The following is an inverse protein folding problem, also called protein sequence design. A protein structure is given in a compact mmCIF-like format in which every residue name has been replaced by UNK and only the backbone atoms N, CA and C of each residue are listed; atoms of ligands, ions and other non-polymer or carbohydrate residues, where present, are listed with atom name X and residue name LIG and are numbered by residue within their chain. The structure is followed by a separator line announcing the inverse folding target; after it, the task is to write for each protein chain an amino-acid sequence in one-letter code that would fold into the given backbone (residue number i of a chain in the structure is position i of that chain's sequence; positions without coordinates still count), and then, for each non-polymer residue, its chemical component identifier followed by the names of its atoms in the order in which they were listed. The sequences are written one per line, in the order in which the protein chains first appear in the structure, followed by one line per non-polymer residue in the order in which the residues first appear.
data_IF_722006290250
#
_entry.id   IF_722006290250
#
_cell.length_a   1.000
_cell.length_b   1.000
_cell.length_c   1.000
_cell.angle_alpha   90.00
_cell.angle_beta   90.00
_cell.angle_gamma   90.00
#
_symmetry.space_group_name_H-M   'P 1'
#
loop_
_entity.id
_entity.type
_entity.pdbx_description
1 polymer ?
#
# COMPACT_ATOMS: atom_id res chain seq x y z
N UNK A 1 29.58 -30.14 -23.63
CA UNK A 1 30.01 -30.97 -22.49
C UNK A 1 28.82 -30.80 -21.21
N UNK A 2 28.13 -31.67 -21.19
CA UNK A 2 27.68 -33.20 -20.02
C UNK A 2 27.65 -32.70 -18.73
N UNK A 3 26.08 -32.96 -18.12
CA UNK A 3 25.26 -34.15 -17.99
C UNK A 3 24.39 -33.42 -17.29
N UNK A 4 22.69 -33.58 -17.05
CA UNK A 4 22.12 -34.89 -16.96
C UNK A 4 21.63 -34.79 -15.59
N UNK A 5 20.87 -35.17 -15.33
CA UNK A 5 19.67 -36.17 -14.55
C UNK A 5 19.48 -36.46 -13.53
N UNK A 6 18.36 -36.96 -12.47
CA UNK A 6 17.61 -36.95 -12.97
C UNK A 6 16.36 -37.12 -11.87
N UNK A 7 15.11 -37.00 -12.60
CA UNK A 7 13.77 -37.46 -12.25
C UNK A 7 13.78 -38.82 -10.84
N UNK A 8 12.94 -39.00 -10.48
CA UNK A 8 11.89 -39.99 -9.91
C UNK A 8 11.39 -39.83 -9.08
N UNK A 9 9.68 -40.46 -10.02
CA UNK A 9 8.22 -40.63 -9.09
C UNK A 9 8.25 -42.00 -7.98
N UNK A 10 8.08 -41.82 -6.96
CA UNK A 10 7.38 -43.22 -6.26
C UNK A 10 6.14 -43.13 -5.82
N UNK A 11 4.51 -42.80 -6.14
CA UNK A 11 3.52 -44.15 -6.30
C UNK A 11 3.03 -44.37 -5.05
N UNK A 12 1.48 -44.29 -5.27
CA UNK A 12 0.71 -44.66 -3.97
C UNK A 12 0.81 -46.18 -4.17
N UNK A 13 0.46 -46.75 -2.87
CA UNK A 13 -0.50 -47.79 -3.06
C UNK A 13 -2.28 -48.06 -2.31
N UNK A 14 -3.14 -48.60 -2.20
CA UNK A 14 -4.33 -48.60 -2.13
C UNK A 14 -4.68 -49.48 -0.94
N UNK A 15 -5.95 -49.13 -0.16
CA UNK A 15 -7.12 -50.09 0.14
C UNK A 15 -7.33 -51.15 0.66
N UNK A 16 -8.21 -50.69 1.82
CA UNK A 16 -9.12 -52.02 2.31
C UNK A 16 -8.73 -52.87 3.80
N UNK A 17 -9.90 -52.21 4.42
CA UNK A 17 -10.95 -53.11 4.95
C UNK A 17 -11.70 -53.07 6.22
N UNK A 18 -12.55 -52.79 6.21
CA UNK A 18 -14.02 -53.12 7.14
C UNK A 18 -13.54 -54.28 8.52
N UNK A 19 -14.29 -53.91 9.38
CA UNK A 19 -15.64 -54.29 10.14
C UNK A 19 -15.95 -53.95 11.71
N UNK A 20 -16.79 -53.20 12.15
CA UNK A 20 -17.54 -53.13 13.19
C UNK A 20 -17.72 -53.41 14.35
N UNK A 21 -18.06 -52.73 15.27
CA UNK A 21 -18.89 -53.21 16.47
C UNK A 21 -18.40 -52.36 18.06
N UNK A 22 -19.18 -51.36 18.31
CA UNK A 22 -19.33 -51.37 19.75
C UNK A 22 -19.62 -52.67 21.13
N UNK A 23 -19.55 -51.86 22.05
CA UNK A 23 -20.07 -51.32 22.86
C UNK A 23 -19.67 -50.04 23.86
N UNK A 24 -20.60 -49.79 24.35
CA UNK A 24 -20.73 -48.10 25.47
C UNK A 24 -19.81 -48.57 26.94
N UNK A 25 -19.06 -48.01 27.84
CA UNK A 25 -19.34 -47.65 28.94
C UNK A 25 -18.39 -46.18 29.08
N UNK A 26 -19.66 -46.07 29.99
CA UNK A 26 -20.09 -44.32 30.60
C UNK A 26 -18.36 -44.16 31.47
N UNK A 27 -17.65 -43.56 31.59
CA UNK A 27 -16.88 -42.66 33.06
C UNK A 27 -16.81 -41.45 32.72
N UNK A 28 -17.17 -40.42 33.36
CA UNK A 28 -17.12 -38.77 33.03
C UNK A 28 -15.66 -38.54 33.66
N UNK A 29 -16.14 -37.16 33.29
CA UNK A 29 -15.04 -35.92 33.60
C UNK A 29 -13.32 -35.94 34.07
N UNK A 30 -12.98 -35.19 33.20
CA UNK A 30 -12.01 -34.09 33.65
C UNK A 30 -11.15 -33.98 32.26
N UNK A 31 -11.26 -33.40 31.44
CA UNK A 31 -9.97 -32.65 30.79
C UNK A 31 -11.23 -31.39 30.34
N UNK A 32 -10.92 -30.33 31.05
CA UNK A 32 -11.05 -28.85 30.45
C UNK A 32 -10.33 -27.98 31.37
N UNK A 33 -9.20 -28.08 32.20
CA UNK A 33 -8.36 -27.25 33.31
C UNK A 33 -7.29 -27.08 32.59
N UNK A 34 -6.81 -28.06 31.71
CA UNK A 34 -4.84 -27.97 31.24
C UNK A 34 -4.93 -27.12 30.27
N UNK A 35 -5.59 -27.12 29.09
CA UNK A 35 -5.27 -26.06 28.01
C UNK A 35 -5.56 -24.66 28.42
N UNK A 36 -6.46 -24.45 29.30
CA UNK A 36 -6.61 -23.00 29.55
C UNK A 36 -5.53 -22.07 30.50
N UNK A 37 -4.90 -23.05 31.13
CA UNK A 37 -3.83 -22.82 31.76
C UNK A 37 -2.85 -22.49 31.41
N UNK A 38 -2.24 -23.14 29.97
CA UNK A 38 -1.24 -23.23 29.34
C UNK A 38 -1.23 -21.94 28.09
N UNK A 39 -2.49 -21.56 27.44
CA UNK A 39 -3.24 -20.56 26.71
C UNK A 39 -2.71 -18.95 27.73
N UNK A 40 -3.12 -19.42 28.96
CA UNK A 40 -2.95 -18.12 29.79
C UNK A 40 -1.24 -17.71 30.50
N UNK A 41 -0.63 -18.72 30.81
CA UNK A 41 0.74 -18.44 30.81
C UNK A 41 1.23 -18.36 29.83
N UNK A 42 0.97 -18.62 28.71
CA UNK A 42 1.80 -18.13 27.13
C UNK A 42 1.59 -16.58 27.23
N UNK A 43 0.08 -16.54 27.63
CA UNK A 43 0.04 -14.78 27.45
C UNK A 43 0.24 -13.90 27.91
N UNK A 44 1.18 -14.30 29.48
CA UNK A 44 1.45 -13.44 30.52
C UNK A 44 3.05 -13.19 29.75
N UNK A 45 3.91 -13.87 28.76
CA UNK A 45 5.40 -13.79 28.72
C UNK A 45 5.33 -13.08 26.96
N UNK A 46 4.54 -12.37 26.58
CA UNK A 46 4.45 -11.82 25.23
C UNK A 46 5.71 -11.22 25.39
N UNK A 47 6.41 -10.37 26.27
CA UNK A 47 7.46 -9.63 26.36
C UNK A 47 8.96 -10.43 25.92
N UNK A 48 8.63 -11.40 26.79
CA UNK A 48 9.96 -12.60 26.65
C UNK A 48 10.03 -13.10 25.03
N UNK A 49 9.06 -13.27 24.19
CA UNK A 49 8.94 -13.32 22.82
C UNK A 49 9.12 -12.19 22.24
N UNK A 50 8.78 -11.23 22.26
CA UNK A 50 9.68 -9.96 21.90
C UNK A 50 11.14 -9.58 21.67
N UNK A 51 11.73 -10.09 22.80
CA UNK A 51 13.13 -9.30 22.86
C UNK A 51 13.59 -11.12 22.46
N UNK A 52 13.37 -12.48 22.08
CA UNK A 52 13.55 -13.40 21.69
C UNK A 52 14.55 -13.23 20.28
N UNK A 53 15.61 -14.08 20.47
CA UNK A 53 17.25 -13.75 19.69
C UNK A 53 15.97 -13.62 18.17
N UNK A 54 15.59 -14.80 17.82
CA UNK A 54 15.25 -14.96 16.24
C UNK A 54 14.07 -13.84 15.91
N UNK A 55 13.15 -13.74 16.93
CA UNK A 55 12.32 -12.75 16.27
C UNK A 55 13.23 -10.93 16.40
N UNK A 56 13.65 -10.95 17.32
CA UNK A 56 14.85 -9.98 16.74
C UNK A 56 15.94 -9.57 15.69
N UNK A 57 16.15 -10.28 15.10
CA UNK A 57 17.03 -10.51 14.02
C UNK A 57 16.28 -10.60 13.46
N UNK A 58 14.72 -10.96 12.97
CA UNK A 58 13.90 -10.88 11.76
C UNK A 58 13.37 -9.54 11.84
N UNK A 59 13.05 -8.44 12.90
CA UNK A 59 12.94 -7.22 12.99
C UNK A 59 14.16 -6.75 12.81
N UNK A 60 14.96 -6.45 13.24
CA UNK A 60 16.59 -6.06 12.49
C UNK A 60 16.71 -5.81 10.56
N UNK A 61 16.61 -7.16 10.02
CA UNK A 61 16.68 -7.52 8.53
C UNK A 61 15.74 -6.30 8.01
N UNK A 62 14.27 -6.56 8.67
CA UNK A 62 13.44 -6.06 8.31
C UNK A 62 13.71 -4.33 8.02
N UNK A 63 14.34 -3.54 9.45
CA UNK A 63 14.33 -2.43 9.42
C UNK A 63 15.06 -1.78 8.68
N UNK A 64 16.70 -2.87 8.72
CA UNK A 64 17.80 -2.70 7.59
C UNK A 64 17.54 -2.20 6.45
N UNK A 65 16.76 -2.97 5.78
CA UNK A 65 16.11 -3.30 4.71
C UNK A 65 15.01 -2.09 4.31
N UNK A 66 14.98 -1.47 5.42
CA UNK A 66 13.87 -0.25 4.97
C UNK A 66 14.79 1.07 4.83
N UNK A 67 16.23 0.81 4.58
CA UNK A 67 17.09 2.04 4.70
C UNK A 67 16.48 3.41 5.12
N UNK A 68 15.10 3.44 6.36
CA UNK A 68 14.79 4.58 6.82
C UNK A 68 15.70 5.72 7.82
N UNK A 69 15.34 6.75 7.35
CA UNK A 69 15.78 8.26 7.95
C UNK A 69 16.03 8.06 9.28
N UNK A 70 17.03 8.35 9.61
CA UNK A 70 17.39 8.54 11.47
C UNK A 70 16.68 9.66 12.11
N UNK A 71 15.94 8.99 13.80
CA UNK A 71 15.10 9.59 14.29
C UNK A 71 15.39 11.14 14.95
N UNK A 72 15.00 11.16 15.94
CA UNK A 72 15.72 12.82 16.91
C UNK A 72 17.36 12.40 17.82
N UNK A 73 17.42 10.57 17.76
CA UNK A 73 18.65 10.33 18.14
C UNK A 73 20.00 11.02 17.14
N UNK A 74 19.51 10.85 15.83
CA UNK A 74 20.46 11.17 14.85
C UNK A 74 21.20 9.58 14.35
N UNK A 75 20.97 8.65 15.32
CA UNK A 75 21.20 7.18 14.55
C UNK A 75 21.44 6.95 13.65
N UNK A 76 21.85 6.68 12.21
CA UNK A 76 21.79 6.33 11.06
C UNK A 76 21.48 4.80 11.09
N UNK A 77 20.92 4.07 10.41
CA UNK A 77 20.90 2.76 10.17
C UNK A 77 22.31 2.23 9.54
N UNK A 78 23.13 2.35 8.91
CA UNK A 78 24.63 2.12 8.91
C UNK A 78 25.29 1.78 10.09
N UNK A 79 25.11 2.90 11.29
CA UNK A 79 25.35 2.84 12.53
C UNK A 79 25.10 2.17 13.77
N UNK A 80 24.17 1.69 13.25
CA UNK A 80 23.08 0.70 14.05
C UNK A 80 23.39 -0.30 15.03
N UNK A 81 23.88 -1.53 14.04
CA UNK A 81 24.99 -2.52 14.35
C UNK A 81 25.46 -2.36 15.54
N UNK A 82 26.63 -1.63 15.75
CA UNK A 82 27.88 -1.29 16.02
C UNK A 82 26.78 -1.04 17.47
N UNK A 83 25.84 -0.16 17.78
CA UNK A 83 25.35 0.84 18.57
C UNK A 83 24.53 -0.58 19.13
N UNK A 84 24.10 -1.12 18.91
CA UNK A 84 23.11 -2.43 19.55
C UNK A 84 24.07 -3.40 19.84
N UNK A 85 25.13 -3.50 19.40
CA UNK A 85 26.05 -4.78 20.15
C UNK A 85 26.46 -3.96 21.50
N UNK A 86 26.56 -2.85 22.00
CA UNK A 86 27.14 -2.31 22.85
C UNK A 86 25.97 -1.84 24.18
N UNK A 87 24.54 -1.71 23.50
CA UNK A 87 23.77 -1.07 24.62
C UNK A 87 22.43 -2.10 24.62
N UNK A 88 22.60 -3.17 23.44
CA UNK A 88 21.26 -4.26 24.11
C UNK A 88 20.99 -4.96 25.29
N UNK A 89 21.75 -5.43 26.08
CA UNK A 89 21.34 -5.88 27.02
C UNK A 89 20.93 -5.20 27.89
N UNK A 90 21.34 -3.64 28.18
CA UNK A 90 20.49 -2.73 28.84
C UNK A 90 18.82 -2.20 28.10
N UNK A 91 19.01 -1.93 27.21
CA UNK A 91 17.59 -2.38 26.67
C UNK A 91 16.44 -3.06 26.58
N UNK A 92 17.23 -4.52 26.09
CA UNK A 92 16.74 -5.91 27.04
C UNK A 92 15.82 -5.93 28.25
N UNK A 93 16.93 -5.38 29.55
CA UNK A 93 17.13 -5.45 30.71
C UNK A 93 15.64 -4.55 31.20
N UNK A 94 15.69 -3.22 30.53
CA UNK A 94 14.38 -2.70 30.36
C UNK A 94 13.15 -2.94 30.40
N UNK A 95 13.26 -3.48 29.38
CA UNK A 95 12.08 -4.09 28.37
C UNK A 95 11.33 -5.33 29.10
N UNK A 96 12.26 -5.92 29.81
CA UNK A 96 11.69 -7.20 30.29
C UNK A 96 11.33 -6.68 31.85
N UNK A 97 11.66 -5.45 32.36
CA UNK A 97 11.61 -4.97 33.52
C UNK A 97 10.17 -4.07 33.63
N UNK A 98 9.59 -3.73 32.11
CA UNK A 98 8.66 -2.89 31.92
C UNK A 98 8.69 -1.04 31.89
N UNK A 99 10.16 -0.99 32.05
CA UNK A 99 10.73 0.28 32.12
C UNK A 99 11.04 0.90 30.77
N UNK A 100 11.22 0.34 30.15
CA UNK A 100 11.85 0.87 28.74
C UNK A 100 10.77 2.12 27.78
N UNK A 101 11.28 3.34 28.01
CA UNK A 101 10.60 4.93 27.57
C UNK A 101 10.93 4.73 26.04
N UNK A 102 9.97 4.84 25.11
CA UNK A 102 10.35 5.15 23.68
C UNK A 102 10.91 7.09 23.90
N UNK A 103 11.75 6.93 22.62
CA UNK A 103 11.76 8.63 22.32
C UNK A 103 11.06 9.28 22.00
N UNK A 104 11.00 10.58 21.83
CA UNK A 104 9.94 11.53 21.03
C UNK A 104 10.44 10.85 19.24
N UNK A 105 9.03 10.76 18.86
CA UNK A 105 9.35 11.05 16.94
C UNK A 105 9.88 11.94 16.64
N UNK A 106 10.46 12.19 15.23
CA UNK A 106 10.95 13.77 14.46
C UNK A 106 9.81 13.64 13.91
N UNK A 107 9.44 14.81 13.62
CA UNK A 107 8.14 15.02 12.82
C UNK A 107 9.17 16.23 11.62
N UNK A 108 8.17 15.49 10.53
CA UNK A 108 8.30 15.57 8.65
C UNK A 108 7.15 15.96 7.96
N UNK A 109 7.61 17.07 7.40
CA UNK A 109 5.96 17.52 6.86
C UNK A 109 6.23 16.86 5.21
N UNK A 110 5.51 16.55 4.68
CA UNK A 110 5.32 15.52 3.55
C UNK A 110 3.69 16.65 3.13
N UNK A 111 3.79 17.74 1.89
CA UNK A 111 3.44 18.10 0.88
C UNK A 111 2.16 17.17 0.40
N UNK A 112 1.18 17.31 0.65
CA UNK A 112 0.00 16.45 -0.46
C UNK A 112 0.03 17.08 -1.86
N UNK A 113 -0.78 15.89 -2.49
CA UNK A 113 -0.56 15.94 -3.78
C UNK A 113 -1.81 17.05 -4.35
N UNK A 114 -3.06 17.25 -3.25
CA UNK A 114 -4.02 17.90 -3.65
C UNK A 114 -3.68 19.34 -2.92
N UNK A 115 -2.97 19.69 -2.13
CA UNK A 115 -2.72 20.69 -1.37
C UNK A 115 -2.31 20.52 0.31
N UNK A 116 -2.18 21.31 0.97
CA UNK A 116 -1.94 20.69 2.49
C UNK A 116 -0.82 20.15 2.96
N UNK A 117 -0.73 19.74 4.34
CA UNK A 117 0.93 18.63 4.41
C UNK A 117 0.14 17.84 5.19
N UNK A 118 1.02 16.45 5.25
CA UNK A 118 0.75 15.11 6.23
C UNK A 118 1.65 15.45 7.09
N UNK A 119 2.00 15.30 8.48
CA UNK A 119 3.12 15.15 8.86
C UNK A 119 3.24 13.48 9.32
N UNK A 120 4.56 13.41 9.45
CA UNK A 120 5.19 11.99 9.28
C UNK A 120 5.85 12.12 10.73
N UNK A 121 5.88 11.26 11.46
CA UNK A 121 6.71 10.83 12.77
C UNK A 121 7.68 9.84 12.34
N UNK A 122 9.15 10.13 12.38
CA UNK A 122 9.85 9.16 12.40
C UNK A 122 10.57 8.79 13.35
N UNK A 123 10.36 7.59 13.83
CA UNK A 123 10.82 6.89 15.48
C UNK A 123 12.48 6.64 15.17
N UNK A 124 12.80 6.60 16.34
CA UNK A 124 14.54 6.04 16.56
C UNK A 124 14.81 5.02 15.52
N UNK A 125 15.75 4.33 15.13
CA UNK A 125 16.36 3.05 14.82
C UNK A 125 15.73 1.75 15.80
N UNK A 126 16.38 2.23 16.90
CA UNK A 126 15.75 1.12 17.80
C UNK A 126 14.57 1.55 18.06
N UNK A 127 13.29 2.64 18.06
CA UNK A 127 12.33 2.16 18.47
C UNK A 127 11.22 1.40 17.38
N UNK A 128 11.77 1.84 16.19
CA UNK A 128 11.39 0.89 15.08
C UNK A 128 11.95 -0.42 14.93
N UNK A 129 13.11 -0.81 15.57
CA UNK A 129 13.24 -2.25 15.76
C UNK A 129 12.47 -3.05 16.98
N UNK A 130 12.27 -2.11 18.07
CA UNK A 130 11.36 -2.96 19.12
C UNK A 130 9.52 -2.76 18.72
N UNK A 131 9.00 -1.64 17.97
CA UNK A 131 8.08 -1.91 17.04
C UNK A 131 7.63 -2.99 16.43
N UNK A 132 8.94 -3.22 15.42
CA UNK A 132 8.57 -4.59 14.63
C UNK A 132 8.88 -5.74 15.11
N UNK A 133 9.29 -6.32 16.29
CA UNK A 133 9.73 -7.35 16.95
C UNK A 133 8.18 -7.02 17.68
N UNK A 134 7.57 -6.34 18.38
CA UNK A 134 6.17 -6.58 19.10
C UNK A 134 4.90 -6.98 17.42
N UNK A 135 5.38 -6.20 16.85
CA UNK A 135 4.35 -6.16 15.34
C UNK A 135 4.56 -8.23 15.10
N UNK A 136 5.54 -8.60 14.87
CA UNK A 136 5.83 -9.86 14.37
C UNK A 136 4.81 -10.74 15.69
N UNK A 137 4.97 -10.29 17.03
CA UNK A 137 4.18 -11.33 18.06
C UNK A 137 2.29 -11.23 18.17
N UNK A 138 2.54 -9.81 17.59
CA UNK A 138 1.21 -9.27 18.22
C UNK A 138 0.17 -9.59 16.64
N UNK A 139 0.91 -9.38 15.44
CA UNK A 139 -0.06 -9.47 14.59
C UNK A 139 -0.36 -10.73 14.01
N UNK A 140 -0.19 -12.13 14.60
CA UNK A 140 -1.01 -13.98 14.40
C UNK A 140 -2.00 -13.72 15.50
N UNK A 141 -1.45 -12.73 16.83
CA UNK A 141 -2.60 -12.96 17.90
C UNK A 141 -4.10 -12.40 17.50
N UNK A 142 -4.26 -11.28 16.62
CA UNK A 142 -5.18 -10.37 16.14
C UNK A 142 -6.01 -10.77 14.99
N UNK A 143 -5.21 -11.18 13.98
CA UNK A 143 -5.19 -11.59 12.58
C UNK A 143 -6.28 -12.48 12.56
N UNK A 144 -6.69 -13.42 13.45
CA UNK A 144 -8.05 -14.17 13.20
C UNK A 144 -9.09 -13.83 13.68
N UNK A 145 -8.94 -12.56 14.44
CA UNK A 145 -10.35 -11.68 14.67
C UNK A 145 -10.49 -10.42 13.35
N UNK A 146 -9.51 -10.48 12.74
CA UNK A 146 -9.82 -9.33 11.28
C UNK A 146 -11.00 -9.80 10.69
N UNK A 147 -11.79 -9.33 10.55
CA UNK A 147 -12.47 -8.95 8.99
C UNK A 147 -12.27 -9.50 7.80
N UNK A 148 -13.17 -10.62 6.74
CA UNK A 148 -12.42 -11.20 5.84
C UNK A 148 -12.70 -9.77 4.81
N UNK A 149 -13.05 -9.02 5.38
CA UNK A 149 -13.31 -7.46 4.28
C UNK A 149 -12.57 -6.42 4.35
N UNK A 150 -12.01 -6.49 5.41
CA UNK A 150 -10.60 -5.76 5.71
C UNK A 150 -9.65 -6.05 5.19
N UNK A 151 -8.60 -5.63 4.42
CA UNK A 151 -7.77 -5.83 3.96
C UNK A 151 -6.12 -5.13 3.45
N UNK A 152 -6.46 -3.92 4.37
CA UNK A 152 -5.05 -2.75 4.37
C UNK A 152 -4.17 -3.65 5.53
N UNK A 153 -2.78 -3.89 5.57
CA UNK A 153 -2.01 -3.82 6.09
C UNK A 153 -1.74 -5.50 6.95
N UNK A 154 -2.60 -6.40 6.54
CA UNK A 154 -2.64 -7.64 6.42
C UNK A 154 -1.97 -8.64 6.00
N UNK A 155 -1.31 -9.85 6.11
CA UNK A 155 -0.30 -10.72 5.61
C UNK A 155 -1.49 -11.16 4.89
N UNK A 156 -0.84 -11.62 3.52
CA UNK A 156 -1.87 -12.65 2.70
C UNK A 156 -2.74 -11.48 1.92
N UNK A 157 -3.16 -10.30 2.45
CA UNK A 157 -4.43 -9.48 1.85
C UNK A 157 -3.40 -8.15 1.11
N UNK A 158 -4.05 -7.77 -0.39
CA UNK A 158 -3.92 -6.78 -1.12
C UNK A 158 -4.61 -5.77 -1.25
N UNK A 159 -4.49 -5.23 -2.16
CA UNK A 159 -5.30 -4.26 -2.60
C UNK A 159 -6.20 -4.22 -3.91
N UNK A 160 -5.53 -5.48 -4.60
CA UNK A 160 -5.90 -6.49 -5.50
C UNK A 160 -7.37 -6.94 -5.25
N UNK A 161 -7.17 -7.82 -3.89
CA UNK A 161 -8.45 -8.68 -3.75
C UNK A 161 -9.40 -7.56 -3.28
N UNK A 162 -8.70 -6.33 -2.94
CA UNK A 162 -9.88 -5.57 -2.37
C UNK A 162 -11.11 -4.69 -3.39
N UNK A 163 -10.67 -4.18 -4.70
CA UNK A 163 -10.98 -3.63 -5.52
C UNK A 163 -11.59 -5.08 -6.52
N UNK A 164 -11.48 -6.20 -6.63
CA UNK A 164 -11.84 -7.27 -7.32
C UNK A 164 -13.33 -7.31 -6.27
N UNK A 165 -13.31 -7.37 -5.06
CA UNK A 165 -14.39 -7.85 -4.31
C UNK A 165 -15.31 -7.06 -4.25
N UNK A 166 -14.60 -5.49 -4.33
CA UNK A 166 -15.75 -4.36 -4.43
C UNK A 166 -16.40 -4.54 -6.04
N UNK A 167 -15.55 -5.07 -6.76
CA UNK A 167 -16.30 -5.27 -8.31
C UNK A 167 -17.42 -6.31 -8.21
N UNK A 168 -17.35 -6.90 -7.20
CA UNK A 168 -17.77 -8.14 -6.97
C UNK A 168 -19.24 -7.91 -6.66
N UNK A 169 -19.03 -6.87 -5.41
CA UNK A 169 -20.67 -6.66 -5.22
C UNK A 169 -21.42 -5.83 -5.93
N UNK A 170 -20.73 -4.58 -6.78
CA UNK A 170 -21.22 -4.17 -7.46
C UNK A 170 -22.38 -5.14 -9.08
N UNK A 171 -21.35 -5.81 -9.24
CA UNK A 171 -21.98 -6.92 -10.39
C UNK A 171 -23.17 -7.66 -9.59
N UNK A 172 -22.92 -8.17 -8.59
CA UNK A 172 -24.48 -8.30 -7.69
C UNK A 172 -25.48 -7.36 -7.54
N UNK A 173 -25.32 -6.15 -8.15
CA UNK A 173 -26.25 -4.66 -7.95
C UNK A 173 -26.61 -3.97 -7.01
N UNK A 174 -24.99 -3.80 -6.68
CA UNK A 174 -25.22 -2.86 -5.51
C UNK A 174 -24.88 -1.69 -5.85
N UNK A 175 -25.37 -0.94 -7.06
CA UNK A 175 -24.52 0.12 -8.01
C UNK A 175 -24.55 1.37 -6.78
N UNK A 176 -24.55 1.72 -5.85
CA UNK A 176 -24.35 2.94 -4.58
C UNK A 176 -22.93 2.19 -3.89
N UNK A 177 -22.40 3.28 -3.74
CA UNK A 177 -21.14 3.10 -2.34
C UNK A 177 -21.72 4.20 -1.72
N UNK A 178 -21.28 4.07 -0.53
CA UNK A 178 -21.25 4.96 0.73
C UNK A 178 -19.39 5.02 0.79
N UNK A 179 -18.87 6.23 -0.02
CA UNK A 179 -17.39 6.36 0.55
C UNK A 179 -17.37 7.23 1.61
N UNK A 180 -16.46 6.14 2.73
CA UNK A 180 -16.58 6.62 3.65
C UNK A 180 -14.66 7.28 4.06
N UNK A 181 -14.29 8.29 4.36
CA UNK A 181 -13.04 8.98 4.59
C UNK A 181 -13.05 9.85 6.36
N UNK A 182 -12.43 9.04 7.00
CA UNK A 182 -12.05 9.65 8.46
C UNK A 182 -11.04 10.15 8.11
N UNK A 183 -10.88 12.00 8.85
CA UNK A 183 -10.57 12.91 9.38
C UNK A 183 -9.59 12.52 9.96
N UNK A 184 -8.31 12.70 9.18
CA UNK A 184 -6.79 12.62 10.12
C UNK A 184 -6.89 11.48 11.13
N UNK A 185 -7.54 10.81 10.82
CA UNK A 185 -7.64 9.20 11.23
C UNK A 185 -6.21 8.88 12.81
N UNK A 186 -4.75 8.93 12.00
CA UNK A 186 -3.95 8.38 12.97
C UNK A 186 -3.65 9.99 13.93
N UNK A 187 -4.34 10.98 13.83
CA UNK A 187 -3.85 11.85 14.30
C UNK A 187 -5.24 12.01 15.76
N UNK A 188 -6.27 11.19 15.61
CA UNK A 188 -7.44 11.31 16.30
C UNK A 188 -7.47 10.26 17.09
N UNK A 189 -7.11 9.21 16.75
CA UNK A 189 -7.42 7.83 17.60
C UNK A 189 -7.21 7.92 19.45
N UNK A 190 -8.30 7.37 19.53
CA UNK A 190 -7.96 7.70 21.44
C UNK A 190 -7.39 6.86 21.95
N UNK A 191 -6.54 7.01 22.31
CA UNK A 191 -5.88 6.17 23.40
C UNK A 191 -6.43 4.94 24.07
N UNK A 192 -7.40 5.78 25.20
CA UNK A 192 -8.08 4.54 25.92
C UNK A 192 -8.78 3.29 25.23
N UNK A 193 -9.50 3.90 24.81
CA UNK A 193 -10.54 3.13 23.65
C UNK A 193 -9.52 2.03 22.64
N UNK A 194 -8.33 2.38 22.03
CA UNK A 194 -7.44 1.62 21.55
C UNK A 194 -6.88 1.05 22.47
N UNK A 195 -6.20 1.25 23.59
CA UNK A 195 -5.85 0.13 24.47
C UNK A 195 -6.90 -0.57 25.24
N UNK A 196 -8.19 -0.50 25.30
CA UNK A 196 -8.72 -1.36 25.59
C UNK A 196 -8.99 -2.37 24.54
N UNK A 197 -8.88 -2.32 23.51
CA UNK A 197 -9.23 -3.45 22.36
C UNK A 197 -8.18 -4.10 22.22
N UNK A 198 -6.75 -3.49 22.65
CA UNK A 198 -5.57 -3.98 22.76
C UNK A 198 -5.27 -5.17 23.39
N UNK A 199 -5.94 -4.86 25.07
CA UNK A 199 -6.22 -5.64 26.36
C UNK A 199 -7.43 -7.07 25.94
N UNK A 200 -7.86 -6.49 25.12
CA UNK A 200 -8.73 -8.18 24.87
C UNK A 200 -7.85 -9.20 24.98
N UNK A 201 -6.77 -9.21 24.05
CA UNK A 201 -6.27 -10.19 23.32
C UNK A 201 -4.84 -10.26 24.70
N UNK A 202 -3.91 -8.89 24.65
CA UNK A 202 -2.45 -8.84 25.14
C UNK A 202 -3.19 -8.95 26.54
N UNK A 203 -2.05 -9.97 27.53
CA UNK A 203 -2.06 -9.59 28.95
C UNK A 203 -1.53 -9.53 29.49
N UNK A 204 -0.05 -9.18 29.12
CA UNK A 204 1.29 -9.30 29.41
C UNK A 204 1.34 -7.62 29.97
N UNK A 205 1.01 -6.53 30.47
CA UNK A 205 1.26 -5.78 31.51
C UNK A 205 1.86 -4.52 31.07
N UNK A 206 3.59 -5.38 30.44
CA UNK A 206 4.49 -4.98 29.86
C UNK A 206 4.16 -4.42 28.74
N UNK A 207 3.91 -5.59 27.58
CA UNK A 207 3.42 -5.16 26.41
C UNK A 207 3.00 -3.68 26.35
N UNK A 208 1.31 -3.94 27.17
CA UNK A 208 0.57 -2.87 27.06
C UNK A 208 0.95 -1.45 27.67
N UNK A 209 1.91 -1.22 28.87
CA UNK A 209 2.50 -0.15 28.89
C UNK A 209 3.62 0.32 28.07
N UNK A 210 4.35 -0.96 27.39
CA UNK A 210 4.99 -0.32 26.16
C UNK A 210 4.53 0.50 25.21
N UNK A 211 3.46 -0.24 24.33
CA UNK A 211 2.21 0.03 23.85
C UNK A 211 1.72 1.90 23.73
N UNK A 212 1.44 2.17 25.17
CA UNK A 212 0.53 2.90 25.52
C UNK A 212 2.12 3.74 25.45
N UNK A 213 2.73 3.95 26.23
CA UNK A 213 4.01 4.56 25.74
C UNK A 213 4.17 5.03 24.27
N UNK A 214 4.03 3.99 23.90
CA UNK A 214 4.63 5.23 22.32
C UNK A 214 3.58 5.59 21.39
N UNK A 215 2.09 5.11 21.99
CA UNK A 215 1.35 6.43 21.55
C UNK A 215 1.33 7.70 22.34
N UNK A 216 1.74 8.04 23.50
CA UNK A 216 2.11 9.11 23.96
C UNK A 216 2.83 9.91 23.79
N UNK A 217 4.20 9.17 23.54
CA UNK A 217 5.39 9.43 22.84
C UNK A 217 5.63 11.00 21.96
N UNK A 218 5.97 12.10 22.26
CA UNK A 218 5.65 13.02 21.89
C UNK A 218 6.37 13.50 20.39
N UNK A 219 5.86 14.17 19.60
CA UNK A 219 6.12 15.25 18.49
C UNK A 219 7.24 15.97 18.36
N UNK A 220 8.58 15.86 17.90
CA UNK A 220 9.61 16.87 18.07
C UNK A 220 9.49 17.65 17.04
N UNK A 221 9.57 18.42 16.47
CA UNK A 221 9.73 20.01 16.03
C UNK A 221 10.59 20.75 16.57
N UNK A 222 11.79 21.06 15.89
CA UNK A 222 12.89 22.05 16.10
C UNK A 222 13.42 22.14 17.28
N UNK A 223 13.52 21.05 18.07
CA UNK A 223 13.62 20.86 19.63
C UNK A 223 13.03 21.21 20.45
N UNK A 224 11.97 21.10 20.53
CA UNK A 224 10.64 21.22 21.11
C UNK A 224 9.77 19.74 20.83
N UNK A 225 9.61 19.21 21.98
CA UNK A 225 8.60 18.22 22.36
C UNK A 225 7.34 18.37 23.03
N UNK A 226 6.52 18.03 22.06
CA UNK A 226 4.87 18.21 22.25
C UNK A 226 3.92 17.15 22.62
N UNK A 227 3.57 16.77 23.86
CA UNK A 227 3.12 15.81 24.41
C UNK A 227 1.65 15.48 23.43
N UNK A 228 1.41 14.27 23.29
CA UNK A 228 0.74 13.93 22.68
C UNK A 228 -0.56 13.19 24.07
N UNK A 229 -2.08 13.46 23.73
CA UNK A 229 -2.81 12.59 24.65
C UNK A 229 -3.88 12.03 23.59
N UNK A 230 -4.08 11.78 22.23
CA UNK A 230 -4.63 11.62 21.06
C UNK A 230 -3.61 10.98 19.82
N UNK A 231 -4.48 10.03 19.08
CA UNK A 231 -3.37 9.52 17.67
C UNK A 231 -2.65 8.78 18.13
N UNK A 232 -1.76 8.03 17.28
CA UNK A 232 -1.00 7.45 16.67
C UNK A 232 -0.21 7.99 15.87
N UNK A 233 1.55 8.01 16.20
CA UNK A 233 2.81 8.33 15.12
C UNK A 233 2.02 8.01 13.70
N UNK A 234 2.23 8.15 12.55
CA UNK A 234 2.11 8.20 11.10
C UNK A 234 3.66 7.63 11.11
N UNK A 235 3.96 6.22 10.70
CA UNK A 235 5.33 6.09 10.18
C UNK A 235 6.36 5.01 11.00
N UNK A 236 5.84 5.11 12.46
CA UNK A 236 5.97 3.58 12.83
C UNK A 236 5.56 2.09 12.63
N UNK A 237 6.34 0.96 13.02
CA UNK A 237 5.80 -0.10 12.09
C UNK A 237 4.70 -0.77 12.70
N UNK A 238 4.06 -0.41 14.29
CA UNK A 238 3.42 -1.26 14.94
C UNK A 238 1.91 -0.44 14.57
N UNK A 239 2.01 1.22 13.76
CA UNK A 239 1.12 2.11 14.16
C UNK A 239 -0.34 1.19 13.00
N UNK A 240 -0.06 0.48 11.88
CA UNK A 240 -0.89 0.06 11.23
C UNK A 240 -1.58 -1.58 11.41
N UNK A 241 -1.00 -1.91 12.26
CA UNK A 241 -1.89 -3.22 13.27
C UNK A 241 -2.90 -2.10 14.42
N UNK A 242 -2.44 -1.73 14.88
CA UNK A 242 -3.22 -0.65 15.59
C UNK A 242 -4.46 -0.13 15.08
N UNK A 243 -4.16 0.42 14.20
CA UNK A 243 -5.21 0.65 13.09
C UNK A 243 -6.29 -0.21 13.28
N UNK A 244 -5.88 -1.46 12.30
CA UNK A 244 -6.74 -2.23 12.05
C UNK A 244 -7.47 -2.58 13.34
N UNK A 245 -6.88 -3.29 14.56
CA UNK A 245 -7.18 -3.69 15.98
C UNK A 245 -8.32 -2.36 16.48
N UNK A 246 -8.60 -1.27 16.22
CA UNK A 246 -9.51 -0.30 16.39
C UNK A 246 -10.51 -0.74 15.20
N UNK A 247 -10.79 -0.51 14.23
CA UNK A 247 -11.55 -0.29 13.43
C UNK A 247 -12.02 -1.96 12.98
N UNK A 248 -11.34 -2.76 13.74
CA UNK A 248 -12.23 -3.84 14.06
C UNK A 248 -13.64 -4.29 14.68
N UNK A 249 -13.61 -3.21 15.42
CA UNK A 249 -15.11 -3.01 15.47
C UNK A 249 -15.90 -2.35 15.03
N UNK A 250 -15.78 -1.38 13.94
CA UNK A 250 -16.36 -0.76 12.31
C UNK A 250 -17.04 -2.25 11.36
N UNK A 251 -15.78 -2.64 11.29
CA UNK A 251 -15.87 -4.45 10.56
C UNK A 251 -16.99 -5.13 11.39
N UNK A 252 -16.99 -5.24 12.35
CA UNK A 252 -17.79 -6.34 13.32
C UNK A 252 -19.38 -5.47 12.85
N UNK A 253 -19.49 -4.27 13.45
CA UNK A 253 -20.62 -3.52 13.06
C UNK A 253 -21.75 -3.27 11.89
N UNK A 254 -20.37 -3.35 10.16
CA UNK A 254 -20.89 -3.58 9.49
C UNK A 254 -21.60 -4.90 8.97
N UNK A 255 -20.34 -6.06 9.81
CA UNK A 255 -21.15 -7.07 9.17
C UNK A 255 -22.22 -7.86 10.17
N UNK A 256 -22.32 -7.14 11.83
CA UNK A 256 -23.79 -7.85 12.09
C UNK A 256 -24.85 -6.89 11.44
N UNK A 257 -24.76 -5.65 10.65
CA UNK A 257 -25.72 -4.74 10.12
C UNK A 257 -26.17 -5.99 8.33
N UNK A 258 -25.69 -6.98 8.63
CA UNK A 258 -25.18 -7.29 6.96
C UNK A 258 -24.74 -6.21 5.56
N UNK A 259 -23.99 -5.79 6.33
CA UNK A 259 -23.61 -4.34 4.77
C UNK A 259 -22.68 -5.63 4.36
N UNK A 260 -22.23 -5.63 2.78
CA UNK A 260 -21.12 -5.47 1.99
C UNK A 260 -20.08 -4.22 2.14
N UNK A 261 -19.27 -4.32 1.86
CA UNK A 261 -17.92 -3.44 2.47
C UNK A 261 -16.69 -4.14 1.89
N UNK A 262 -15.79 -3.11 1.95
CA UNK A 262 -14.09 -3.50 1.28
C UNK A 262 -13.75 -2.33 1.94
N UNK A 263 -13.12 -2.38 3.25
CA UNK A 263 -12.10 -1.71 4.08
C UNK A 263 -10.63 -1.79 3.76
N UNK A 264 -10.10 -0.67 3.47
CA UNK A 264 -8.24 -0.84 3.18
C UNK A 264 -7.66 0.19 4.20
N UNK A 265 -6.97 -0.24 5.43
CA UNK A 265 -6.66 0.98 6.72
C UNK A 265 -8.02 1.62 6.68
N UNK A 266 -7.84 3.13 6.67
CA UNK A 266 -9.01 4.22 6.99
C UNK A 266 -9.92 4.37 5.87
N UNK A 267 -9.63 3.69 4.70
CA UNK A 267 -10.66 3.35 3.22
C UNK A 267 -11.49 2.59 3.49
N UNK A 268 -12.79 3.09 3.48
CA UNK A 268 -13.86 2.12 3.89
C UNK A 268 -15.19 2.48 2.83
N UNK A 269 -15.49 1.54 1.83
CA UNK A 269 -15.98 1.39 1.37
C UNK A 269 -17.52 0.84 1.23
N UNK A 270 -18.61 1.22 1.45
CA UNK A 270 -19.85 0.26 1.58
C UNK A 270 -20.93 0.05 0.67
N UNK A 271 -21.17 -0.93 -0.04
CA UNK A 271 -22.21 -1.11 -1.26
C UNK A 271 -23.53 -1.50 -1.18
N UNK A 272 -24.53 -0.65 -2.00
CA UNK A 272 -26.00 -0.34 -1.27
C UNK A 272 -26.91 -0.76 -2.57
N UNK A 273 -27.86 -1.02 -2.64
CA UNK A 273 -28.64 -0.92 -3.83
C UNK A 273 -29.56 0.10 -4.49
N UNK A 274 -29.60 0.83 -3.23
CA UNK A 274 -30.34 2.51 -3.65
C UNK A 274 -29.41 3.74 -2.77
N UNK A 275 -29.55 4.63 -3.16
CA UNK A 275 -29.36 6.07 -3.15
C UNK A 275 -29.74 6.33 -1.31
N UNK A 276 -31.29 5.86 -1.27
CA UNK A 276 -32.01 6.46 -0.17
C UNK A 276 -30.71 5.28 1.37
N UNK A 277 -31.15 4.13 0.79
CA UNK A 277 -30.27 3.55 1.71
C UNK A 277 -28.55 3.37 1.67
N UNK A 278 -28.28 4.02 0.85
CA UNK A 278 -26.94 5.15 1.17
C UNK A 278 -27.02 6.14 1.86
N UNK A 279 -27.71 6.87 2.20
CA UNK A 279 -27.61 7.79 2.84
C UNK A 279 -28.29 7.45 4.44
N UNK A 280 -28.62 6.26 4.22
CA UNK A 280 -29.04 5.96 5.74
C UNK A 280 -28.16 5.20 6.68
N UNK A 281 -27.80 4.39 5.81
CA UNK A 281 -25.99 3.98 5.77
C UNK A 281 -25.07 4.83 6.28
N UNK A 282 -24.72 5.94 5.42
CA UNK A 282 -23.50 7.65 6.16
C UNK A 282 -24.02 7.53 7.48
N UNK A 283 -25.49 8.09 7.35
CA UNK A 283 -25.73 8.65 8.61
C UNK A 283 -25.53 8.09 9.97
N UNK A 284 -25.88 6.73 10.08
CA UNK A 284 -25.47 5.79 11.06
C UNK A 284 -24.51 4.79 11.16
N UNK A 285 -23.61 5.07 10.11
CA UNK A 285 -22.22 4.71 10.58
C UNK A 285 -21.52 5.67 10.98
N UNK A 286 -21.82 7.44 10.62
CA UNK A 286 -21.09 8.23 10.68
C UNK A 286 -21.05 8.40 12.85
N UNK A 287 -22.68 8.10 12.97
CA UNK A 287 -22.54 7.75 14.59
C UNK A 287 -22.71 7.01 15.29
N UNK A 288 -22.47 5.86 15.04
CA UNK A 288 -21.50 5.08 15.29
C UNK A 288 -19.88 5.38 15.46
N UNK A 289 -19.59 6.08 14.41
CA UNK A 289 -17.61 6.47 14.54
C UNK A 289 -17.99 7.38 15.64
N UNK A 290 -18.45 8.31 15.54
CA UNK A 290 -18.24 9.81 16.42
C UNK A 290 -18.50 9.56 17.65
N UNK A 291 -19.45 8.15 17.72
CA UNK A 291 -20.03 8.53 19.57
C UNK A 291 -19.36 7.33 20.34
N UNK A 292 -19.42 5.94 19.40
CA UNK A 292 -18.83 4.89 19.86
C UNK A 292 -17.26 4.89 19.90
N UNK A 293 -16.62 5.26 18.65
CA UNK A 293 -15.05 5.00 18.45
C UNK A 293 -14.12 6.40 18.45
N UNK A 294 -15.20 7.64 18.76
CA UNK A 294 -14.85 8.97 18.95
C UNK A 294 -13.72 9.46 17.87
N UNK A 295 -14.09 8.63 16.72
CA UNK A 295 -13.47 9.39 15.45
C UNK A 295 -14.48 10.06 14.27
N UNK A 296 -13.92 11.29 13.87
CA UNK A 296 -14.43 12.04 13.10
C UNK A 296 -14.51 11.11 11.48
N UNK A 297 -15.90 11.58 10.88
CA UNK A 297 -15.76 11.35 9.18
C UNK A 297 -15.59 12.72 8.75
N UNK A 298 -14.76 12.34 7.78
CA UNK A 298 -14.62 13.82 6.64
C UNK A 298 -15.95 14.17 5.67
N UNK A 299 -16.72 14.96 6.61
CA UNK A 299 -17.75 15.47 5.14
C UNK A 299 -18.16 15.66 3.60
N UNK A 300 -16.74 16.12 3.50
CA UNK A 300 -16.33 17.27 2.18
C UNK A 300 -15.93 15.74 1.27
N UNK A 301 -15.47 14.37 1.93
CA UNK A 301 -14.73 13.67 1.21
C UNK A 301 -15.38 12.51 1.21
N UNK A 302 -16.04 12.42 2.21
CA UNK A 302 -17.64 10.94 2.69
C UNK A 302 -18.89 11.48 1.22
N UNK A 303 -18.86 10.45 0.84
CA UNK A 303 -20.37 10.79 -0.04
C UNK A 303 -20.74 9.02 -0.29
N UNK A 304 -22.37 9.46 -0.75
CA UNK A 304 -22.78 8.24 -1.16
C UNK A 304 -23.04 8.63 -3.03
N UNK A 305 -22.87 8.06 -3.28
CA UNK A 305 -22.46 7.88 -4.95
C UNK A 305 -22.52 7.06 -5.97
N UNK A 306 -22.65 6.94 -7.05
CA UNK A 306 -22.53 6.00 -8.12
C UNK A 306 -20.35 5.63 -7.72
N UNK A 307 -19.93 4.09 -7.58
CA UNK A 307 -18.92 3.76 -7.57
C UNK A 307 -18.03 4.25 -8.96
N UNK A 308 -18.71 4.24 -10.20
CA UNK A 308 -17.80 4.98 -11.21
C UNK A 308 -17.73 6.38 -11.21
N UNK A 309 -18.34 6.94 -10.08
CA UNK A 309 -18.01 8.20 -9.97
C UNK A 309 -16.91 8.87 -8.72
N UNK A 310 -16.62 7.46 -8.28
CA UNK A 310 -15.88 7.35 -6.91
C UNK A 310 -14.73 6.33 -7.36
N UNK A 311 -13.67 6.78 -6.40
CA UNK A 311 -12.32 6.27 -6.72
C UNK A 311 -12.08 5.10 -5.69
N UNK A 312 -11.72 3.69 -5.95
CA UNK A 312 -10.85 3.01 -4.55
C UNK A 312 -9.99 2.70 -4.74
N UNK A 313 -8.62 2.60 -3.96
CA UNK A 313 -7.17 2.55 -4.35
C UNK A 313 -6.66 2.55 -5.53
N UNK A 314 -7.29 4.05 -6.46
CA UNK A 314 -6.11 4.30 -7.45
C UNK A 314 -7.39 3.55 -8.92
N UNK A 315 -8.64 3.07 -8.40
CA UNK A 315 -9.51 2.21 -9.52
C UNK A 315 -10.50 2.60 -9.24
N UNK A 316 -11.35 2.94 -10.23
CA UNK A 316 -12.90 2.71 -10.47
C UNK A 316 -13.54 1.82 -11.24
N UNK A 317 -14.85 1.89 -11.86
CA UNK A 317 -15.95 1.27 -12.42
C UNK A 317 -16.19 1.75 -13.74
N UNK A 318 -16.36 1.07 -14.57
CA UNK A 318 -17.15 1.65 -15.61
C UNK A 318 -18.98 1.37 -15.09
N UNK A 319 -19.85 1.98 -16.11
CA UNK A 319 -20.93 2.74 -15.85
C UNK A 319 -22.29 1.27 -16.21
N UNK A 320 -21.30 0.42 -17.33
CA UNK A 320 -21.88 -0.52 -18.08
C UNK A 320 -22.63 -2.02 -17.07
N UNK A 321 -23.65 -2.66 -17.82
CA UNK A 321 -24.06 -3.94 -17.22
C UNK A 321 -23.32 -4.73 -16.78
N UNK A 322 -22.28 -4.94 -17.54
CA UNK A 322 -20.54 -5.79 -17.56
C UNK A 322 -19.68 -4.74 -16.77
N UNK A 323 -19.89 -4.41 -15.58
CA UNK A 323 -18.82 -3.42 -14.74
C UNK A 323 -17.46 -4.04 -14.99
N UNK A 324 -16.52 -3.36 -15.11
CA UNK A 324 -15.35 -3.77 -15.76
C UNK A 324 -14.30 -2.45 -14.71
N UNK A 325 -13.24 -3.09 -14.47
CA UNK A 325 -12.34 -2.05 -13.53
C UNK A 325 -11.78 -1.09 -14.48
N UNK A 326 -11.38 -0.22 -14.43
CA UNK A 326 -10.69 1.23 -15.18
C UNK A 326 -10.20 1.38 -14.10
N UNK A 327 -8.49 2.17 -14.61
CA UNK A 327 -8.42 2.93 -13.53
C UNK A 327 -8.90 4.64 -13.50
N UNK A 328 -8.52 4.89 -12.25
CA UNK A 328 -9.07 6.55 -12.11
C UNK A 328 -8.37 7.48 -12.44
N UNK A 329 -9.08 8.37 -13.06
CA UNK A 329 -8.68 9.88 -13.53
C UNK A 329 -8.03 10.62 -12.90
N UNK A 330 -7.90 10.39 -11.86
CA UNK A 330 -6.94 10.87 -10.77
C UNK A 330 -5.75 10.31 -10.73
N UNK A 331 -5.58 8.68 -10.81
CA UNK A 331 -4.41 7.97 -10.81
C UNK A 331 -3.84 7.98 -12.46
N UNK A 332 -4.15 8.49 -13.33
CA UNK A 332 -4.03 9.01 -15.10
C UNK A 332 -2.82 10.22 -15.14
N UNK A 333 -4.00 11.03 -14.51
CA UNK A 333 -3.18 12.62 -14.22
C UNK A 333 -1.72 12.50 -13.34
N UNK A 334 -2.03 11.46 -12.12
CA UNK A 334 -0.74 11.57 -11.38
C UNK A 334 0.48 11.03 -11.97
N UNK A 335 0.45 9.83 -12.98
CA UNK A 335 1.13 9.13 -14.15
C UNK A 335 1.88 10.34 -15.18
N UNK A 336 0.94 11.19 -15.92
CA UNK A 336 1.20 11.98 -16.98
C UNK A 336 2.04 13.30 -16.21
N UNK A 337 1.90 13.50 -14.92
CA UNK A 337 2.52 14.92 -14.01
C UNK A 337 3.83 14.26 -13.59
N UNK A 338 3.99 12.79 -13.20
CA UNK A 338 5.63 12.06 -13.43
C UNK A 338 6.26 12.05 -14.38
N UNK A 339 5.46 11.57 -15.48
CA UNK A 339 6.03 11.50 -16.81
C UNK A 339 6.32 12.79 -17.45
N UNK A 340 6.05 13.82 -17.13
CA UNK A 340 6.27 15.29 -17.54
C UNK A 340 7.31 15.68 -16.35
N UNK A 341 7.62 15.78 -14.73
CA UNK A 341 8.33 16.09 -14.69
C UNK A 341 10.02 15.64 -14.80
N UNK A 342 10.06 13.86 -15.16
CA UNK A 342 11.33 13.35 -15.56
C UNK A 342 11.61 13.88 -17.07
N UNK A 343 10.54 14.02 -18.18
CA UNK A 343 11.03 13.90 -19.16
C UNK A 343 11.73 15.62 -19.13
N UNK A 344 11.12 16.71 -18.17
CA UNK A 344 11.96 17.80 -18.05
C UNK A 344 13.23 17.86 -17.52
N UNK A 345 13.31 16.95 -16.26
CA UNK A 345 14.56 16.49 -15.64
C UNK A 345 15.52 16.57 -16.62
N UNK A 346 15.48 15.89 -18.03
CA UNK A 346 16.06 15.03 -19.26
C UNK A 346 16.14 16.02 -20.01
N UNK A 347 15.80 17.34 -20.22
CA UNK A 347 15.58 18.14 -21.32
C UNK A 347 17.32 18.33 -22.13
N UNK A 348 18.35 18.62 -21.26
CA UNK A 348 19.41 18.24 -21.56
C UNK A 348 20.31 16.96 -22.01
N UNK A 349 20.02 15.54 -21.33
CA UNK A 349 20.27 14.80 -21.69
C UNK A 349 19.87 14.01 -22.69
N UNK A 350 20.55 12.79 -22.97
CA UNK A 350 19.89 11.68 -24.21
C UNK A 350 18.71 10.38 -23.74
N UNK A 351 18.37 10.73 -24.94
CA UNK A 351 16.38 9.53 -24.95
C UNK A 351 17.19 8.88 -24.39
N UNK A 352 18.11 7.96 -23.87
CA UNK A 352 18.33 6.83 -24.19
C UNK A 352 18.02 6.79 -22.40
N UNK A 353 18.69 8.12 -21.76
CA UNK A 353 18.98 7.97 -20.43
C UNK A 353 16.97 8.79 -19.83
N UNK A 354 16.12 9.39 -21.04
CA UNK A 354 14.88 9.56 -20.48
C UNK A 354 14.05 8.74 -19.66
N UNK A 355 14.15 7.01 -21.13
CA UNK A 355 13.92 6.02 -21.41
C UNK A 355 14.33 5.21 -20.21
N UNK A 356 15.43 5.05 -19.63
CA UNK A 356 16.17 4.72 -18.64
C UNK A 356 15.50 5.42 -17.02
N UNK A 357 15.42 6.47 -16.77
CA UNK A 357 14.29 6.96 -15.57
C UNK A 357 13.16 6.92 -15.47
N UNK A 358 12.19 6.43 -16.93
CA UNK A 358 10.75 6.65 -16.94
C UNK A 358 10.67 4.87 -16.68
N UNK A 359 11.34 3.87 -17.09
CA UNK A 359 11.07 2.53 -17.02
C UNK A 359 10.41 1.93 -15.44
N UNK A 360 11.22 2.65 -15.02
CA UNK A 360 10.83 1.62 -13.47
C UNK A 360 9.28 2.69 -12.73
N UNK A 361 9.38 3.80 -13.16
CA UNK A 361 7.70 4.37 -12.78
C UNK A 361 6.99 3.55 -13.93
N UNK A 362 6.90 3.28 -15.15
CA UNK A 362 5.89 2.32 -15.78
C UNK A 362 5.52 1.35 -15.45
N UNK A 363 6.80 0.38 -14.99
CA UNK A 363 6.56 -0.45 -14.41
C UNK A 363 5.83 -0.74 -13.29
N UNK A 364 6.21 -0.04 -12.80
CA UNK A 364 5.71 0.10 -10.71
C UNK A 364 4.09 0.24 -11.18
N UNK A 365 4.18 1.38 -12.09
CA UNK A 365 2.75 1.71 -11.96
C UNK A 365 1.83 0.90 -12.79
N UNK A 366 2.29 0.25 -14.01
CA UNK A 366 1.65 -0.95 -14.92
C UNK A 366 1.18 -2.09 -13.70
N UNK A 367 1.58 -2.57 -12.76
CA UNK A 367 2.33 -3.84 -12.15
C UNK A 367 0.98 -3.11 -11.21
N UNK A 368 1.04 -2.39 -10.29
CA UNK A 368 -0.41 -1.56 -9.72
C UNK A 368 -1.57 -2.00 -10.51
N UNK A 369 -1.69 -1.48 -11.70
CA UNK A 369 -2.72 -1.35 -12.49
C UNK A 369 -2.69 -2.42 -13.15
N UNK A 370 -2.30 -3.38 -12.78
CA UNK A 370 -2.73 -4.61 -13.94
C UNK A 370 -4.11 -5.61 -14.06
N UNK A 371 -5.09 -4.97 -12.76
CA UNK A 371 -6.45 -5.73 -13.07
C UNK A 371 -7.49 -4.70 -13.97
N UNK A 372 -6.71 -3.90 -14.72
CA UNK A 372 -7.44 -2.72 -15.56
C UNK A 372 -8.16 -3.55 -16.83
N UNK A 373 -9.62 -3.40 -17.03
CA UNK A 373 -9.84 -4.08 -18.10
C UNK A 373 -9.89 -3.58 -19.37
N UNK A 374 -10.21 -2.19 -19.05
CA UNK A 374 -10.06 -1.34 -20.30
C UNK A 374 -8.76 -0.88 -20.58
N UNK A 375 -7.95 -0.97 -21.98
CA UNK A 375 -7.47 -1.42 -22.35
C UNK A 375 -7.07 -0.26 -22.91
N UNK A 376 -8.06 -0.17 -23.72
CA UNK A 376 -7.68 1.65 -24.70
C UNK A 376 -7.05 2.55 -23.52
N UNK A 377 -6.98 2.96 -22.52
CA UNK A 377 -6.49 3.94 -21.79
C UNK A 377 -4.59 3.64 -21.66
N UNK A 378 -4.73 2.42 -21.40
CA UNK A 378 -3.46 2.30 -21.84
C UNK A 378 -2.33 2.50 -23.29
N UNK A 379 -3.19 2.45 -23.73
CA UNK A 379 -2.68 2.37 -25.58
C UNK A 379 -2.33 4.19 -26.01
N UNK A 380 -3.94 4.66 -25.30
CA UNK A 380 -3.75 6.71 -25.23
C UNK A 380 -2.41 6.70 -24.64
N UNK A 381 -2.24 6.23 -23.27
CA UNK A 381 -1.30 6.64 -22.34
C UNK A 381 0.42 6.16 -23.08
N UNK A 382 0.54 5.16 -23.92
CA UNK A 382 1.70 4.32 -24.70
C UNK A 382 1.95 5.60 -26.06
N UNK A 383 1.17 5.70 -26.15
CA UNK A 383 0.92 7.23 -27.36
C UNK A 383 1.55 8.13 -26.97
N UNK A 384 0.90 8.40 -26.40
CA UNK A 384 1.29 10.15 -25.28
C UNK A 384 2.72 10.55 -24.77
N UNK A 385 3.28 8.84 -24.50
CA UNK A 385 4.51 9.37 -23.70
C UNK A 385 5.45 9.06 -24.95
N UNK A 386 5.27 8.24 -26.09
CA UNK A 386 5.87 8.70 -27.51
C UNK A 386 5.85 9.96 -27.83
N UNK A 387 5.20 10.25 -27.44
CA UNK A 387 4.85 11.78 -28.04
C UNK A 387 5.32 12.97 -27.28
N UNK A 388 5.29 12.80 -26.13
CA UNK A 388 6.48 13.56 -24.95
C UNK A 388 7.96 13.47 -25.35
N UNK A 389 8.41 12.05 -25.77
CA UNK A 389 9.44 12.21 -25.96
C UNK A 389 9.87 12.50 -27.54
N UNK A 390 9.58 12.43 -28.25
CA UNK A 390 9.78 13.01 -29.92
C UNK A 390 9.63 14.88 -29.60
N UNK A 391 8.53 14.87 -28.63
CA UNK A 391 8.73 17.07 -28.30
C UNK A 391 10.35 16.64 -27.13
N UNK A 392 10.99 16.47 -26.60
CA UNK A 392 12.15 16.17 -26.33
C UNK A 392 12.82 16.08 -27.37
N UNK A 393 13.16 15.04 -28.11
CA UNK A 393 13.79 15.31 -29.15
C UNK A 393 13.41 16.79 -30.12
N UNK A 394 12.47 17.28 -30.18
CA UNK A 394 12.70 18.45 -31.06
C UNK A 394 12.68 19.53 -30.56
N UNK A 395 13.07 19.88 -29.20
CA UNK A 395 13.11 20.45 -28.56
C UNK A 395 15.03 20.69 -28.26
N UNK A 396 15.60 19.66 -27.92
CA UNK A 396 17.16 19.42 -28.44
C UNK A 396 17.12 19.98 -29.79
N UNK A 397 16.95 20.00 -30.80
CA UNK A 397 17.01 20.21 -32.11
C UNK A 397 16.55 21.63 -32.12
N UNK A 398 17.72 23.06 -31.86
CA UNK A 398 17.39 24.25 -31.55
C UNK A 398 17.30 24.96 -33.24
N UNK A 399 18.10 24.07 -34.00
CA UNK A 399 18.39 25.04 -35.48
C UNK A 399 17.45 24.14 -36.41
N UNK A 400 17.07 24.67 -37.91
CA UNK A 400 16.39 23.71 -38.81
C UNK A 400 17.14 22.78 -39.41
N UNK A 401 19.15 23.10 -39.49
CA UNK A 401 19.73 22.05 -40.26
C UNK A 401 20.36 20.96 -39.54
N UNK A 402 19.65 20.99 -38.22
CA UNK A 402 20.06 20.19 -37.21
C UNK A 402 18.67 19.32 -37.05
N UNK A 403 17.44 19.62 -37.11
CA UNK A 403 15.97 19.07 -37.82
C UNK A 403 16.17 18.05 -38.56
N UNK A 404 16.64 18.82 -40.01
CA UNK A 404 16.91 18.32 -41.09
C UNK A 404 17.54 17.13 -41.42
N UNK A 405 19.11 17.22 -40.65
CA UNK A 405 19.93 16.21 -40.95
C UNK A 405 19.41 15.13 -39.99
N UNK A 406 18.96 15.45 -38.77
CA UNK A 406 17.94 14.15 -38.08
C UNK A 406 16.83 13.58 -38.44
N UNK A 407 15.89 14.18 -39.06
CA UNK A 407 14.91 13.59 -39.96
C UNK A 407 15.57 12.69 -41.23
N UNK A 408 16.72 13.21 -41.74
CA UNK A 408 16.87 12.21 -42.64
C UNK A 408 17.98 11.12 -42.43
N UNK A 409 18.65 11.48 -41.60
CA UNK A 409 19.18 10.27 -41.22
C UNK A 409 18.22 8.84 -39.85
N UNK A 410 16.75 9.42 -40.54
CA UNK A 410 15.78 8.78 -39.74
C UNK A 410 15.06 8.54 -41.07
N UNK A 411 15.10 8.51 -42.34
CA UNK A 411 14.48 8.02 -43.21
C UNK A 411 13.78 9.09 -43.73
N UNK A 412 13.47 9.96 -43.62
CA UNK A 412 12.55 11.50 -44.57
C UNK A 412 13.47 11.62 -45.50
N UNK A 413 12.76 11.85 -46.85
CA UNK A 413 13.30 12.21 -47.78
C UNK A 413 13.40 13.47 -47.91
N UNK A 414 14.39 14.16 -48.67
CA UNK A 414 15.21 15.38 -48.80
C UNK A 414 14.12 16.95 -48.51
N UNK A 415 13.14 16.65 -49.73
CA UNK A 415 12.27 17.62 -49.83
C UNK A 415 11.16 17.74 -48.51
N UNK A 416 10.54 16.28 -47.73
CA UNK A 416 10.30 16.61 -46.86
C UNK A 416 10.87 16.76 -45.44
N UNK A 417 11.97 16.46 -45.36
CA UNK A 417 12.83 16.83 -44.19
C UNK A 417 12.55 18.10 -44.06
N UNK A 418 13.64 18.84 -45.35
CA UNK A 418 13.68 20.40 -45.35
C UNK A 418 12.30 20.92 -45.08
N UNK A 419 11.04 20.50 -45.56
CA UNK A 419 9.95 21.32 -45.43
C UNK A 419 9.54 21.39 -44.13
N UNK A 420 9.49 20.11 -43.26
CA UNK A 420 9.53 19.68 -41.79
C UNK A 420 9.95 20.28 -40.84
N UNK A 421 11.46 20.90 -41.24
CA UNK A 421 12.97 21.11 -40.34
C UNK A 421 12.38 22.91 -40.32
N UNK A 422 11.63 23.48 -41.36
CA UNK A 422 11.94 24.43 -41.46
C UNK A 422 10.08 25.50 -40.86
N UNK A 423 9.14 24.31 -40.50
CA UNK A 423 8.03 25.13 -39.80
C UNK A 423 8.23 25.77 -39.02
N UNK A 424 7.19 26.63 -38.95
CA UNK A 424 7.06 27.83 -37.73
C UNK A 424 6.39 26.99 -36.61
N UNK A 425 5.65 25.89 -36.52
CA UNK A 425 4.95 24.98 -35.54
C UNK A 425 5.70 24.60 -34.44
N UNK A 426 5.21 24.46 -33.25
CA UNK A 426 6.23 24.42 -31.96
C UNK A 426 6.47 22.81 -32.04
N UNK A 427 6.64 22.77 -30.84
CA UNK A 427 7.35 21.91 -30.59
C UNK A 427 6.50 20.36 -29.90
N UNK A 428 5.31 20.67 -29.28
CA UNK A 428 4.17 19.94 -29.51
C UNK A 428 3.24 19.47 -30.81
N UNK A 429 3.22 20.37 -31.46
CA UNK A 429 2.19 20.04 -32.69
C UNK A 429 3.22 19.07 -33.53
N UNK A 430 4.85 19.82 -33.73
CA UNK A 430 5.69 18.51 -34.27
C UNK A 430 5.77 17.04 -33.97
N UNK A 431 5.73 16.65 -32.32
CA UNK A 431 5.76 15.82 -31.59
C UNK A 431 4.70 15.00 -32.38
N UNK A 432 3.67 15.45 -32.28
CA UNK A 432 2.17 14.29 -33.48
C UNK A 432 2.55 14.44 -34.27
N UNK A 433 3.05 15.48 -35.31
CA UNK A 433 2.67 14.77 -37.11
C UNK A 433 3.59 14.17 -37.68
N UNK A 434 2.89 14.10 -38.72
CA UNK A 434 3.71 12.62 -39.56
C UNK A 434 4.91 12.77 -40.00
N UNK A 435 5.71 13.58 -39.93
CA UNK A 435 7.61 13.67 -39.87
C UNK A 435 7.62 13.20 -39.17
N UNK A 436 7.32 13.36 -37.66
CA UNK A 436 8.01 12.85 -36.48
C UNK A 436 7.36 11.38 -36.41
N UNK A 437 6.52 10.60 -36.22
CA UNK A 437 5.93 9.42 -36.49
C UNK A 437 6.30 8.45 -37.26
N UNK A 438 6.86 8.91 -38.59
CA UNK A 438 7.60 8.31 -39.02
C UNK A 438 8.99 8.18 -39.25
N UNK A 439 9.71 9.43 -38.98
CA UNK A 439 11.56 9.15 -38.14
C UNK A 439 11.46 8.39 -36.97
N UNK A 440 10.59 8.86 -36.35
CA UNK A 440 10.52 8.00 -34.69
C UNK A 440 9.06 7.22 -34.13
N UNK A 441 8.96 5.93 -35.09
CA UNK A 441 7.73 4.80 -34.53
C UNK A 441 7.75 4.65 -33.55
N UNK A 442 7.21 3.46 -33.09
CA UNK A 442 7.35 2.46 -32.07
C UNK A 442 7.99 1.72 -32.12
N UNK A 443 8.69 1.43 -33.06
CA UNK A 443 10.04 0.31 -32.89
C UNK A 443 10.79 0.82 -32.84
N UNK A 444 11.14 2.31 -32.98
CA UNK A 444 12.33 3.33 -32.46
C UNK A 444 12.40 3.17 -31.32
N UNK A 445 11.17 3.19 -30.26
CA UNK A 445 11.77 3.37 -28.99
C UNK A 445 11.21 2.02 -28.30
N UNK A 446 10.73 1.28 -28.77
CA UNK A 446 11.00 -0.51 -28.55
C UNK A 446 12.71 -0.61 -28.66
N UNK A 447 12.61 -0.33 -29.58
CA UNK A 447 14.29 -1.13 -29.88
C UNK A 447 15.14 -0.55 -28.63
N UNK A 448 15.24 1.21 -28.10
CA UNK A 448 15.44 1.65 -27.22
C UNK A 448 15.49 0.99 -25.92
N UNK A 449 14.45 0.28 -25.86
CA UNK A 449 13.80 -0.34 -24.16
C UNK A 449 12.90 0.18 -23.65
N UNK A 450 12.26 1.57 -24.21
CA UNK A 450 10.91 1.70 -23.71
C UNK A 450 10.04 0.93 -23.05
N UNK A 451 9.51 0.61 -22.16
CA UNK A 451 8.07 -0.07 -21.45
C UNK A 451 7.18 0.01 -22.07
N UNK A 452 6.50 -0.24 -22.50
CA UNK A 452 4.89 0.03 -22.93
C UNK A 452 4.02 -0.95 -22.10
N UNK A 453 3.14 0.10 -21.56
CA UNK A 453 2.08 -0.12 -20.65
C UNK A 453 0.96 -1.38 -20.92
N UNK A 454 1.04 -1.30 -22.24
CA UNK A 454 -0.29 -2.10 -23.09
C UNK A 454 0.60 -3.47 -22.45
N UNK A 455 1.89 -3.85 -23.47
CA UNK A 455 2.50 -4.82 -23.36
C UNK A 455 3.07 -5.51 -22.03
N UNK A 456 3.09 -4.95 -20.89
CA UNK A 456 3.25 -5.47 -19.53
C UNK A 456 2.17 -5.55 -18.90
N UNK A 457 1.22 -4.91 -19.31
CA UNK A 457 -0.20 -5.91 -18.83
C UNK A 457 -0.66 -6.91 -19.61
N UNK A 458 -0.75 -7.07 -20.78
CA UNK A 458 -1.03 -8.28 -21.75
C UNK A 458 -0.23 -9.62 -20.38
N UNK A 459 1.21 -9.77 -20.35
CA UNK A 459 2.18 -10.38 -20.49
C UNK A 459 1.22 -10.92 -18.36
N UNK A 460 1.60 -9.94 -17.57
CA UNK A 460 0.31 -10.37 -17.10
C UNK A 460 -0.82 -11.20 -16.64
N UNK A 461 -1.24 -10.93 -17.47
CA UNK A 461 -2.74 -11.64 -17.93
C UNK A 461 -2.57 -13.36 -18.60
N UNK A 462 -1.18 -13.38 -19.15
CA UNK A 462 -0.73 -14.62 -19.84
C UNK A 462 -0.11 -15.51 -18.48
N UNK A 463 0.26 -15.23 -17.17
CA UNK A 463 0.69 -16.13 -16.02
C UNK A 463 -0.39 -16.41 -15.54
N UNK A 464 -1.42 -15.96 -15.49
CA UNK A 464 -2.95 -16.57 -14.76
C UNK A 464 -3.44 -17.80 -15.66
#
# INVERSE_FOLDING_TARGET
MRTDEAARQATAPDREGIDRMSPRTRSGAEVGTAADGQTKAEGLRLMEAVVERNNLWRAYERVMRNKGAAGVDGLTVADFKAWLQQHWPTVRAALLAGEYMPMAVRKVEIPKPNGGVRLLGIPTVLDRLIQQALLQVLQPEFEPGFSEHSYGFRPGRNAWQAVQRAQGYIREGRRWVVDLDLEKFFDRVNHDILMSRVARNVKDERVLKLIRRYLEAGLMADGIVSARTEGTPQGGPLSPLLSNILLTDLDCELERRGHRFCRYADDCNIYVGSEKAGRRVMDAITDYLEHKLQLRVNREKSAVARPWDRKFLGYSFTWHKHVRLKIADASLKRLKDKVREIVVGNASRNLATAIYDLNPVLRGWTSYFRLTEVKGVLQDLDGWIRRKLRCLLWRQWKRPSTRHRKLQARGLDEARAHKSASNGRGPWWNSGASHMNAAYPKSYFDALGLVSLLDVRQRFQLVR
#
